data_IF_024414416521
#
_entry.id   IF_024414416521
#
_cell.length_a   1.000
_cell.length_b   1.000
_cell.length_c   1.000
_cell.angle_alpha   90.00
_cell.angle_beta   90.00
_cell.angle_gamma   90.00
#
_symmetry.space_group_name_H-M   'P 1'
#
loop_
_entity.id
_entity.type
_entity.pdbx_description
1 polymer ?
#
# COMPACT_ATOMS: atom_id res chain seq x y z
N UNK A 1 32.83 26.52 10.60
CA UNK A 1 32.77 24.64 9.62
C UNK A 1 30.84 24.53 10.11
N UNK A 2 30.31 24.63 9.30
CA UNK A 2 28.68 24.37 10.01
C UNK A 2 28.61 22.78 9.21
N UNK A 3 27.77 22.16 10.42
CA UNK A 3 27.97 20.64 10.28
C UNK A 3 26.63 21.20 9.45
N UNK A 4 26.41 20.94 7.87
CA UNK A 4 25.19 20.54 7.38
C UNK A 4 24.31 19.27 7.88
N UNK A 5 23.59 19.32 8.65
CA UNK A 5 22.76 18.20 9.24
C UNK A 5 21.70 17.81 8.24
N UNK A 6 22.14 16.86 7.80
CA UNK A 6 21.45 16.12 6.68
C UNK A 6 19.83 15.74 7.39
N UNK A 7 19.14 16.40 7.25
CA UNK A 7 17.39 16.01 8.03
C UNK A 7 17.57 15.03 7.81
N UNK A 8 17.09 13.95 8.70
CA UNK A 8 17.03 12.64 8.59
C UNK A 8 15.74 12.20 7.45
N UNK A 9 16.31 11.44 6.97
CA UNK A 9 15.56 10.60 5.77
C UNK A 9 14.92 9.54 5.90
N UNK A 10 13.81 8.87 6.12
CA UNK A 10 13.65 7.80 6.69
C UNK A 10 13.13 7.41 5.34
N UNK A 11 13.24 6.05 5.05
CA UNK A 11 13.30 5.03 3.76
C UNK A 11 12.15 4.01 4.66
N UNK A 12 10.88 4.24 4.15
CA UNK A 12 9.97 2.80 4.28
C UNK A 12 9.24 1.82 3.32
N UNK A 13 9.84 0.52 3.91
CA UNK A 13 9.18 -0.78 3.19
C UNK A 13 7.75 -1.02 3.62
N UNK A 14 6.87 -0.61 2.54
CA UNK A 14 5.35 -1.07 2.63
C UNK A 14 4.98 -2.11 2.11
N UNK A 15 5.71 -3.30 1.46
CA UNK A 15 5.64 -4.33 1.02
C UNK A 15 4.58 -5.13 1.77
N UNK A 16 3.69 -5.01 2.24
CA UNK A 16 2.74 -5.56 3.20
C UNK A 16 1.75 -6.37 2.38
N UNK A 17 2.74 -7.13 1.90
CA UNK A 17 2.10 -8.83 1.86
C UNK A 17 1.69 -9.28 2.51
N UNK A 18 1.20 -9.53 3.66
CA UNK A 18 1.14 -9.89 4.76
C UNK A 18 0.53 -11.74 4.85
N UNK A 19 0.57 -12.05 3.27
CA UNK A 19 -0.78 -13.21 3.47
C UNK A 19 -0.67 -14.46 5.18
N UNK A 20 0.22 -14.14 5.67
CA UNK A 20 0.41 -15.46 6.85
C UNK A 20 -0.20 -15.02 8.35
N UNK A 21 -0.15 -13.60 7.78
CA UNK A 21 -1.39 -13.10 9.27
C UNK A 21 -2.65 -13.68 8.74
N UNK A 22 -3.16 -14.24 9.88
CA UNK A 22 -4.48 -14.78 10.05
C UNK A 22 -5.59 -13.37 10.34
N UNK A 23 -5.76 -12.38 9.14
CA UNK A 23 -6.59 -11.62 9.52
C UNK A 23 -8.24 -12.09 9.19
N UNK A 24 -9.00 -11.78 9.77
CA UNK A 24 -10.17 -11.94 9.88
C UNK A 24 -11.17 -11.10 9.35
N UNK A 25 -11.10 -11.34 7.55
CA UNK A 25 -11.92 -10.71 6.53
C UNK A 25 -13.23 -9.97 6.68
N UNK A 26 -14.61 -10.58 7.29
CA UNK A 26 -15.19 -10.38 8.04
C UNK A 26 -15.23 -9.20 8.97
N UNK A 27 -14.82 -9.41 10.60
CA UNK A 27 -14.38 -8.62 10.94
C UNK A 27 -13.89 -6.94 10.64
N UNK A 28 -13.24 -7.30 9.37
CA UNK A 28 -12.30 -6.14 9.10
C UNK A 28 -12.97 -5.70 8.14
N UNK A 29 -14.40 -6.10 7.53
CA UNK A 29 -15.34 -5.80 6.61
C UNK A 29 -15.93 -4.81 7.68
N UNK A 30 -16.61 -5.48 8.66
CA UNK A 30 -17.81 -4.52 9.90
C UNK A 30 -17.02 -3.61 10.40
N UNK A 31 -15.49 -3.01 10.05
CA UNK A 31 -14.73 -2.10 10.89
C UNK A 31 -15.33 -0.78 10.25
N UNK A 32 -16.19 0.32 10.74
CA UNK A 32 -16.75 1.23 9.79
C UNK A 32 -15.44 2.09 9.48
N UNK A 33 -14.23 1.95 9.60
CA UNK A 33 -13.04 3.19 8.86
C UNK A 33 -12.43 1.93 8.23
N UNK A 34 -11.91 1.89 7.06
CA UNK A 34 -10.39 1.43 6.39
C UNK A 34 -9.47 2.17 6.70
N UNK A 35 -9.75 3.35 7.11
CA UNK A 35 -8.26 4.12 7.91
C UNK A 35 -8.33 3.93 9.39
N UNK A 36 -6.44 4.04 9.53
CA UNK A 36 -6.26 3.32 11.14
C UNK A 36 -7.27 4.74 11.99
N UNK A 37 -7.47 4.31 13.37
CA UNK A 37 -7.70 5.33 13.81
C UNK A 37 -6.22 6.17 13.99
N UNK A 38 -6.42 7.81 14.22
CA UNK A 38 -5.41 8.78 14.33
C UNK A 38 -4.85 8.36 15.68
N UNK A 39 -5.50 7.84 16.86
CA UNK A 39 -4.09 7.86 17.87
C UNK A 39 -3.48 5.79 17.35
N UNK A 40 -3.67 4.93 16.23
CA UNK A 40 -3.31 3.73 16.12
C UNK A 40 -2.06 4.47 15.11
N UNK A 41 -2.51 5.53 14.32
CA UNK A 41 -1.61 6.07 13.55
C UNK A 41 -0.34 6.43 14.28
N UNK A 42 -0.47 7.52 14.99
CA UNK A 42 0.42 8.32 16.09
C UNK A 42 1.25 7.44 16.41
N UNK A 43 0.69 6.29 16.98
CA UNK A 43 1.48 5.09 17.71
C UNK A 43 2.31 4.45 16.58
N UNK A 44 2.08 4.02 15.72
CA UNK A 44 2.46 3.19 14.64
C UNK A 44 3.90 3.97 14.28
N UNK A 45 3.80 5.51 14.05
CA UNK A 45 4.36 6.00 12.96
C UNK A 45 5.81 6.60 14.07
N UNK A 46 5.29 6.61 15.81
CA UNK A 46 5.97 7.11 16.83
C UNK A 46 7.30 5.84 16.94
N UNK A 47 6.77 4.57 16.93
CA UNK A 47 8.02 3.44 16.86
C UNK A 47 8.55 3.61 16.06
N UNK A 48 8.31 3.81 15.14
CA UNK A 48 9.30 3.85 13.70
C UNK A 48 10.01 5.12 14.12
N UNK A 49 9.71 6.30 15.45
CA UNK A 49 10.65 7.02 15.44
C UNK A 49 10.72 7.99 14.25
N UNK A 50 9.38 8.22 13.68
CA UNK A 50 9.43 9.19 12.54
C UNK A 50 9.11 10.77 13.42
N UNK A 51 9.48 11.69 13.31
CA UNK A 51 8.95 12.91 13.88
C UNK A 51 8.58 13.69 12.25
N UNK A 52 7.37 14.74 12.58
CA UNK A 52 6.32 15.49 11.65
C UNK A 52 7.40 16.29 10.91
N UNK A 53 8.43 16.35 11.40
CA UNK A 53 9.57 17.06 10.53
C UNK A 53 10.20 16.57 9.76
N UNK A 54 10.17 15.13 9.52
CA UNK A 54 11.07 14.12 8.89
C UNK A 54 10.80 13.87 7.40
N UNK A 55 11.42 13.70 6.40
CA UNK A 55 11.44 13.44 4.86
C UNK A 55 11.32 11.85 4.77
N UNK A 56 10.05 11.49 4.54
CA UNK A 56 9.74 10.22 4.03
C UNK A 56 10.15 9.79 3.05
N UNK A 57 10.57 8.77 2.12
CA UNK A 57 10.23 7.92 1.49
C UNK A 57 9.56 6.45 1.58
N UNK A 58 8.67 6.44 0.36
CA UNK A 58 7.90 4.98 0.93
C UNK A 58 8.15 4.18 -0.53
N UNK A 59 8.50 2.86 -0.72
CA UNK A 59 8.97 1.82 -1.73
C UNK A 59 8.14 0.89 -1.32
N UNK A 60 7.88 -0.31 -2.42
CA UNK A 60 7.38 -1.53 -2.17
C UNK A 60 7.92 -2.43 -3.47
N UNK A 61 7.74 -3.79 -2.92
CA UNK A 61 8.47 -4.86 -3.49
C UNK A 61 7.63 -5.19 -4.72
N UNK A 62 6.91 -4.50 -4.94
CA UNK A 62 6.10 -4.92 -6.46
C UNK A 62 6.13 -3.28 -7.12
N UNK A 63 7.02 -2.45 -6.62
CA UNK A 63 7.29 -1.05 -7.70
C UNK A 63 6.48 0.19 -7.43
N UNK A 64 5.22 -0.26 -7.62
CA UNK A 64 4.09 0.77 -7.14
C UNK A 64 2.53 0.24 -6.73
N UNK A 65 2.35 -0.67 -5.90
CA UNK A 65 1.01 -1.43 -5.62
C UNK A 65 0.77 -0.82 -4.30
N UNK A 66 1.31 -1.06 -3.29
CA UNK A 66 0.79 -0.60 -1.58
C UNK A 66 1.70 0.80 -1.58
N UNK A 67 3.07 1.16 -1.59
CA UNK A 67 3.35 2.69 -1.31
C UNK A 67 2.52 3.68 -1.56
N UNK A 68 1.21 3.59 -2.61
CA UNK A 68 0.79 5.07 -2.83
C UNK A 68 -0.50 4.78 -1.35
N UNK A 69 -0.70 3.69 -1.05
CA UNK A 69 -1.67 3.57 -0.23
C UNK A 69 -0.92 4.40 1.34
N UNK A 70 0.41 3.78 1.84
CA UNK A 70 0.51 4.71 2.74
C UNK A 70 1.34 5.94 2.82
N UNK A 71 1.85 6.56 1.28
CA UNK A 71 1.94 7.89 1.20
C UNK A 71 0.53 8.53 1.27
N UNK A 72 0.05 7.85 0.81
CA UNK A 72 -1.77 8.85 1.10
C UNK A 72 -2.21 8.57 2.81
N UNK A 73 -1.91 7.76 3.49
CA UNK A 73 -2.33 7.60 4.68
C UNK A 73 -1.35 8.75 5.33
N UNK A 74 -0.44 8.85 5.41
CA UNK A 74 0.91 10.13 5.63
C UNK A 74 -0.10 11.39 5.73
N UNK A 75 -0.42 11.14 4.55
CA UNK A 75 -0.62 13.13 4.02
C UNK A 75 -2.37 13.31 4.69
N UNK A 76 -3.45 12.09 4.74
CA UNK A 76 -4.27 12.47 4.95
C UNK A 76 -4.18 12.61 6.55
N UNK A 77 -3.26 12.26 7.42
CA UNK A 77 -2.93 12.71 8.93
C UNK A 77 -2.13 14.09 9.00
N UNK A 78 -1.61 14.68 7.30
CA UNK A 78 -0.90 16.20 7.58
C UNK A 78 0.51 15.96 7.55
N UNK A 79 1.24 15.07 7.30
CA UNK A 79 2.69 14.54 6.88
C UNK A 79 3.04 14.99 5.19
N UNK A 80 3.31 16.02 5.20
CA UNK A 80 3.55 16.29 3.68
C UNK A 80 4.86 16.06 3.59
N UNK A 81 5.59 15.71 4.13
CA UNK A 81 6.87 15.65 3.57
C UNK A 81 7.24 14.09 3.10
N UNK A 82 6.50 13.67 2.22
CA UNK A 82 6.16 11.71 1.98
C UNK A 82 6.32 11.77 0.71
N UNK A 83 6.79 10.77 0.04
CA UNK A 83 7.33 10.75 -1.43
C UNK A 83 7.30 8.90 -1.50
N UNK A 84 6.23 8.85 -2.67
CA UNK A 84 6.96 7.55 -2.93
C UNK A 84 8.00 7.25 -3.96
N UNK A 85 8.64 6.26 -3.81
CA UNK A 85 10.16 6.22 -4.70
C UNK A 85 9.57 5.28 -6.11
N UNK A 86 9.40 6.12 -7.29
CA UNK A 86 8.99 5.99 -8.55
C UNK A 86 9.63 4.59 -8.68
N UNK A 87 8.57 3.35 -9.25
CA UNK A 87 9.53 1.99 -9.79
C UNK A 87 9.65 1.23 -8.22
N UNK A 88 9.84 1.52 -6.95
CA UNK A 88 9.76 0.76 -6.08
C UNK A 88 11.24 -0.10 -6.33
N UNK A 89 11.56 -1.30 -5.21
CA UNK A 89 12.51 -2.45 -4.95
C UNK A 89 12.85 -2.95 -6.33
N UNK A 90 11.73 -2.92 -7.54
CA UNK A 90 12.10 -3.53 -8.70
C UNK A 90 13.42 -2.36 -9.77
N UNK A 91 12.55 -1.49 -9.45
CA UNK A 91 13.72 -0.24 -10.56
C UNK A 91 14.78 -0.09 -9.46
N UNK A 92 15.07 -0.32 -8.19
CA UNK A 92 16.35 0.29 -7.43
C UNK A 92 17.47 -0.45 -7.80
N UNK A 93 17.01 -1.94 -7.53
CA UNK A 93 17.85 -3.03 -8.01
C UNK A 93 18.27 -3.15 -9.45
N UNK A 94 17.25 -2.93 -10.09
CA UNK A 94 17.95 -2.94 -11.61
C UNK A 94 18.49 -1.91 -12.08
N UNK A 95 18.70 -0.67 -10.89
CA UNK A 95 19.68 0.49 -11.21
C UNK A 95 21.02 0.02 -10.80
N UNK A 96 21.15 -1.05 -10.39
CA UNK A 96 22.75 -1.52 -9.29
C UNK A 96 22.89 -0.41 -7.82
N UNK A 97 21.62 -0.03 -7.47
CA UNK A 97 21.91 0.76 -5.91
C UNK A 97 21.66 -0.49 -4.82
N UNK A 98 22.80 -0.21 -3.75
CA UNK A 98 22.82 -1.04 -2.58
C UNK A 98 21.33 -1.40 -1.84
N UNK A 99 21.35 -2.67 -1.08
CA UNK A 99 20.10 -2.69 -0.39
C UNK A 99 20.74 -3.73 1.18
N UNK A 100 20.20 -3.34 2.07
CA UNK A 100 20.32 -3.40 3.32
C UNK A 100 19.39 -4.46 3.89
N UNK A 101 19.78 -5.98 4.34
CA UNK A 101 18.94 -6.47 4.59
C UNK A 101 18.88 -6.56 6.19
N UNK A 102 18.27 -5.36 6.82
CA UNK A 102 17.94 -5.36 8.25
C UNK A 102 16.98 -6.17 8.74
N UNK A 103 16.86 -7.23 9.61
CA UNK A 103 15.43 -7.44 10.61
C UNK A 103 15.84 -6.40 11.77
N UNK A 104 14.58 -5.70 12.11
CA UNK A 104 14.28 -4.60 13.26
C UNK A 104 14.29 -5.13 14.77
N UNK A 105 15.38 -5.67 14.83
CA UNK A 105 15.80 -5.92 16.30
C UNK A 105 14.94 -5.50 17.06
N UNK A 106 15.01 -3.74 16.94
CA UNK A 106 14.80 -2.42 17.59
C UNK A 106 13.06 -1.81 18.04
N UNK A 107 12.09 -2.68 17.12
CA UNK A 107 10.81 -2.09 17.02
C UNK A 107 10.03 -2.43 18.12
N UNK A 108 10.49 -3.55 18.71
CA UNK A 108 9.64 -4.20 20.30
C UNK A 108 9.65 -3.23 21.29
N UNK A 109 10.90 -2.68 21.47
CA UNK A 109 11.01 -1.88 23.04
C UNK A 109 10.44 -0.51 22.32
N UNK A 110 10.63 0.32 21.23
CA UNK A 110 10.17 1.26 21.03
C UNK A 110 8.36 1.19 21.28
N UNK A 111 7.99 0.23 21.16
CA UNK A 111 6.29 0.34 20.94
C UNK A 111 6.02 0.02 22.35
N UNK A 112 6.91 -0.25 23.40
CA UNK A 112 6.09 -0.16 24.97
C UNK A 112 6.48 1.72 25.64
N UNK A 113 6.97 2.31 25.14
CA UNK A 113 7.95 3.24 25.40
C UNK A 113 6.58 4.43 24.71
N UNK A 114 6.09 3.91 23.37
CA UNK A 114 5.38 5.12 22.48
C UNK A 114 4.04 5.13 23.37
N UNK A 115 3.38 3.46 23.90
CA UNK A 115 2.15 3.56 24.22
C UNK A 115 1.90 4.66 25.76
N UNK A 116 2.84 5.30 26.06
CA UNK A 116 3.01 6.31 27.04
C UNK A 116 3.05 7.76 26.95
N UNK A 117 3.10 7.98 26.25
CA UNK A 117 3.32 9.28 25.39
C UNK A 117 2.40 9.92 24.25
N UNK A 118 0.91 8.99 24.20
CA UNK A 118 0.08 9.62 23.27
C UNK A 118 -0.59 10.80 23.53
N UNK A 119 -0.27 11.71 22.91
CA UNK A 119 -1.42 13.27 23.12
C UNK A 119 -0.35 14.05 21.88
N UNK A 120 -0.19 13.96 20.55
CA UNK A 120 -0.01 14.60 19.76
C UNK A 120 -0.74 13.70 18.69
N UNK A 121 -1.99 15.23 18.04
CA UNK A 121 -2.92 14.61 18.05
C UNK A 121 -2.65 14.78 16.32
N UNK A 122 -2.59 14.06 15.04
CA UNK A 122 -2.62 14.14 13.77
C UNK A 122 -4.28 14.20 13.22
N UNK A 123 -4.76 15.57 13.09
CA UNK A 123 -5.97 15.55 12.57
C UNK A 123 -6.23 15.30 11.60
N UNK A 124 -6.75 14.08 10.98
CA UNK A 124 -7.13 13.64 9.87
C UNK A 124 -8.69 14.55 8.96
N UNK A 125 -8.68 14.59 7.56
CA UNK A 125 -10.00 14.76 7.46
C UNK A 125 -10.53 14.07 6.52
N UNK A 126 -12.18 14.16 7.46
CA UNK A 126 -12.68 13.02 6.94
C UNK A 126 -13.64 13.26 5.75
N UNK A 127 -13.77 12.59 4.87
CA UNK A 127 -14.49 12.69 3.53
C UNK A 127 -15.13 11.77 3.44
N UNK A 128 -16.90 12.02 4.17
CA UNK A 128 -18.06 11.33 3.81
C UNK A 128 -19.54 11.97 3.48
N UNK A 129 -19.57 12.26 2.17
CA UNK A 129 -20.60 12.78 1.60
C UNK A 129 -21.03 12.49 -0.16
N UNK A 130 -20.18 12.08 -0.33
CA UNK A 130 -20.29 11.81 -2.19
C UNK A 130 -21.10 10.74 -2.91
N UNK A 131 -21.26 9.78 -1.96
CA UNK A 131 -22.79 8.71 -1.60
C UNK A 131 -23.94 9.08 -2.03
N UNK A 132 -24.45 10.36 -1.38
CA UNK A 132 -25.54 10.76 -1.27
C UNK A 132 -25.72 11.67 -3.03
N UNK A 133 -24.60 13.29 -2.41
CA UNK A 133 -24.73 14.22 -3.09
C UNK A 133 -24.35 14.20 -4.29
N UNK A 134 -23.50 13.19 -4.95
CA UNK A 134 -22.90 12.58 -6.53
C UNK A 134 -22.30 13.66 -7.05
N UNK A 135 -21.46 14.32 -6.33
CA UNK A 135 -20.56 15.16 -6.31
C UNK A 135 -19.49 15.59 -6.90
N UNK A 136 -19.07 14.04 -7.10
CA UNK A 136 -17.34 13.45 -7.39
C UNK A 136 -18.13 12.06 -8.30
N UNK A 137 -17.27 12.20 -9.25
CA UNK A 137 -17.13 10.67 -10.37
C UNK A 137 -16.71 9.28 -9.24
N UNK A 138 -17.05 8.40 -8.53
CA UNK A 138 -16.40 7.10 -8.01
C UNK A 138 -15.83 6.13 -8.79
N UNK A 139 -14.02 6.23 -8.68
CA UNK A 139 -13.53 5.28 -9.78
C UNK A 139 -13.51 4.11 -8.53
N UNK A 140 -13.15 2.68 -9.15
CA UNK A 140 -12.96 1.63 -9.07
C UNK A 140 -11.27 1.15 -9.62
N UNK A 141 -10.46 0.97 -8.81
CA UNK A 141 -8.98 0.39 -9.20
C UNK A 141 -8.75 -0.99 -9.49
N UNK A 142 -10.04 -1.63 -8.88
CA UNK A 142 -9.73 -3.27 -9.72
C UNK A 142 -9.96 -3.60 -10.52
N UNK A 143 -9.54 -5.13 -10.97
CA UNK A 143 -9.62 -5.32 -12.31
C UNK A 143 -10.55 -5.30 -12.77
N UNK A 144 -10.79 -5.08 -14.58
CA UNK A 144 -12.23 -4.76 -14.97
C UNK A 144 -12.94 -6.75 -14.32
N UNK A 145 -12.35 -7.89 -14.62
CA UNK A 145 -13.33 -8.42 -14.35
C UNK A 145 -14.24 -8.71 -12.88
N UNK A 146 -13.22 -8.15 -11.67
CA UNK A 146 -13.56 -8.21 -10.39
C UNK A 146 -14.66 -7.16 -10.70
N UNK A 147 -14.96 -6.23 -11.53
CA UNK A 147 -15.71 -4.86 -11.55
C UNK A 147 -16.82 -5.44 -11.66
N UNK A 148 -16.64 -6.37 -13.56
CA UNK A 148 -18.42 -7.29 -13.96
C UNK A 148 -18.56 -7.88 -13.59
N UNK A 149 -18.00 -8.32 -12.29
CA UNK A 149 -18.89 -9.94 -11.56
C UNK A 149 -18.39 -10.55 -12.16
N UNK A 150 -17.25 -11.03 -13.34
CA UNK A 150 -16.78 -12.13 -13.99
C UNK A 150 -15.63 -12.75 -13.28
N UNK A 151 -15.25 -12.26 -12.64
CA UNK A 151 -13.74 -12.88 -11.95
C UNK A 151 -14.04 -12.68 -10.21
N UNK A 152 -13.52 -13.76 -9.23
CA UNK A 152 -14.06 -13.56 -7.86
C UNK A 152 -13.23 -12.72 -7.30
N UNK A 153 -13.87 -12.12 -6.27
CA UNK A 153 -13.27 -11.60 -5.07
C UNK A 153 -12.26 -12.39 -4.76
N UNK A 154 -10.37 -12.07 -4.15
CA UNK A 154 -9.66 -12.69 -3.57
C UNK A 154 -10.19 -13.10 -2.34
N UNK A 155 -10.99 -11.87 -1.63
CA UNK A 155 -11.73 -12.90 -0.71
C UNK A 155 -13.20 -13.27 -0.20
N UNK A 156 -12.84 -14.81 0.41
CA UNK A 156 -13.84 -15.98 0.52
C UNK A 156 -15.30 -14.74 1.21
N UNK A 157 -16.38 -14.93 0.63
CA UNK A 157 -17.78 -14.57 1.09
C UNK A 157 -17.91 -13.18 0.38
N UNK A 158 -17.03 -12.59 -0.21
CA UNK A 158 -17.18 -11.20 -0.53
C UNK A 158 -17.84 -11.52 -2.42
N UNK A 159 -19.07 -11.06 -2.78
CA UNK A 159 -19.94 -10.83 -4.09
C UNK A 159 -18.47 -9.78 -4.77
N UNK A 160 -18.64 -10.36 -5.85
CA UNK A 160 -17.82 -9.27 -7.01
C UNK A 160 -18.81 -8.54 -8.04
N UNK A 161 -18.35 -7.56 -8.86
CA UNK A 161 -19.34 -6.87 -9.63
C UNK A 161 -19.02 -5.36 -8.71
N UNK A 162 -19.46 -4.17 -9.03
CA UNK A 162 -19.46 -2.48 -8.58
C UNK A 162 -20.63 -1.95 -8.01
N UNK A 163 -19.91 -1.18 -7.74
CA UNK A 163 -21.10 0.33 -6.81
C UNK A 163 -21.82 0.71 -7.95
N UNK A 164 -23.42 0.95 -7.87
CA UNK A 164 -23.95 1.71 -8.88
C UNK A 164 -23.29 3.13 -9.41
N UNK A 165 -23.38 3.32 -10.59
CA UNK A 165 -22.62 4.56 -11.36
C UNK A 165 -21.01 4.69 -11.34
N UNK A 166 -20.16 3.82 -10.58
CA UNK A 166 -19.08 3.92 -10.63
C UNK A 166 -18.16 3.72 -11.83
N UNK A 167 -17.10 4.03 -12.41
CA UNK A 167 -16.38 3.86 -13.73
C UNK A 167 -14.98 2.66 -12.99
N UNK A 168 -14.89 1.70 -13.51
CA UNK A 168 -13.81 0.94 -13.64
C UNK A 168 -12.38 1.68 -14.42
N UNK A 169 -11.28 1.87 -13.78
CA UNK A 169 -10.35 2.34 -14.10
C UNK A 169 -9.20 1.39 -13.41
N UNK A 170 -8.72 0.06 -13.92
CA UNK A 170 -7.59 -1.14 -13.30
C UNK A 170 -6.30 0.16 -12.57
N UNK A 171 -5.69 0.33 -11.47
CA UNK A 171 -5.08 0.86 -11.17
C UNK A 171 -3.36 0.15 -12.08
N UNK A 172 -3.49 -0.61 -12.68
CA UNK A 172 -2.36 -0.65 -14.01
C UNK A 172 -2.79 0.15 -15.30
N UNK A 173 -4.15 0.21 -15.50
CA UNK A 173 -4.33 0.99 -16.74
C UNK A 173 -4.06 2.18 -16.70
N UNK A 174 -4.50 2.59 -15.03
CA UNK A 174 -4.15 4.04 -14.19
C UNK A 174 -2.91 4.65 -14.56
N UNK A 175 -2.09 3.69 -14.02
CA UNK A 175 -0.38 3.87 -14.29
C UNK A 175 0.29 3.92 -15.67
N UNK A 176 -0.58 2.72 -16.31
CA UNK A 176 0.11 3.16 -17.90
C UNK A 176 -0.18 4.62 -18.55
N UNK A 177 -1.64 5.17 -18.18
CA UNK A 177 -1.66 6.37 -18.69
C UNK A 177 -0.63 7.34 -18.30
N UNK A 178 -0.43 6.99 -17.47
CA UNK A 178 0.59 8.28 -16.42
C UNK A 178 2.10 7.59 -17.09
N UNK A 179 2.01 6.96 -17.87
CA UNK A 179 3.70 6.50 -18.89
C UNK A 179 4.50 5.74 -17.69
N UNK A 180 3.94 5.09 -16.64
CA UNK A 180 4.43 4.02 -16.48
C UNK A 180 4.01 2.17 -17.00
N UNK A 181 5.32 2.02 -17.72
CA UNK A 181 5.32 1.06 -18.63
C UNK A 181 5.68 -0.43 -18.14
N UNK A 182 6.05 -0.37 -16.86
CA UNK A 182 7.19 -1.45 -15.87
C UNK A 182 6.19 -1.69 -14.80
N UNK A 183 4.69 -1.88 -15.09
CA UNK A 183 3.78 -2.01 -14.08
C UNK A 183 3.25 -3.58 -14.05
N UNK A 184 3.47 -4.54 -12.79
CA UNK A 184 3.55 -5.96 -12.80
C UNK A 184 1.74 -5.85 -12.75
N UNK A 185 1.51 -6.76 -13.86
CA UNK A 185 -0.38 -7.24 -13.82
C UNK A 185 -0.38 -8.28 -13.46
N UNK A 186 -1.17 -8.56 -12.20
CA UNK A 186 -1.53 -9.73 -11.66
C UNK A 186 -3.06 -9.71 -12.62
N UNK A 187 -3.12 -10.65 -13.39
CA UNK A 187 -3.95 -10.63 -14.14
C UNK A 187 -5.09 -11.79 -13.58
N UNK A 188 -4.64 -12.20 -12.72
CA UNK A 188 -5.51 -13.62 -11.98
C UNK A 188 -5.98 -14.64 -13.03
N UNK A 189 -5.66 -13.96 -14.37
CA UNK A 189 -6.10 -15.90 -15.41
C UNK A 189 -4.93 -16.57 -15.41
N UNK A 190 -4.82 -17.02 -13.78
CA UNK A 190 -3.53 -18.42 -14.20
C UNK A 190 -3.69 -19.28 -15.32
N UNK A 191 -4.27 -19.70 -16.39
CA UNK A 191 -5.09 -19.89 -17.15
C UNK A 191 -4.56 -19.07 -18.74
N UNK A 192 -4.13 -17.68 -18.61
CA UNK A 192 -3.07 -16.83 -19.95
C UNK A 192 -2.24 -16.84 -19.29
N UNK A 193 -1.59 -17.08 -17.99
CA UNK A 193 -0.07 -17.02 -17.85
C UNK A 193 0.13 -18.49 -18.09
N UNK A 194 -0.64 -19.98 -18.14
CA UNK A 194 0.08 -21.19 -17.65
C UNK A 194 0.03 -21.35 -19.83
N UNK A 195 -0.11 -20.81 -20.31
CA UNK A 195 -0.78 -20.78 -22.11
C UNK A 195 0.26 -19.71 -22.94
N UNK A 196 1.07 -19.10 -22.30
CA UNK A 196 1.95 -18.47 -22.65
C UNK A 196 3.15 -19.46 -22.38
N UNK A 197 3.63 -19.84 -23.85
CA UNK A 197 5.20 -20.40 -24.39
C UNK A 197 6.14 -19.75 -23.33
N UNK A 198 6.67 -20.50 -22.41
CA UNK A 198 7.93 -20.28 -22.31
C UNK A 198 7.80 -19.43 -20.37
N UNK A 199 6.76 -19.63 -19.69
CA UNK A 199 6.72 -19.79 -18.67
C UNK A 199 7.07 -20.84 -17.51
N UNK A 200 7.83 -20.54 -16.65
CA UNK A 200 7.90 -21.75 -15.66
C UNK A 200 6.76 -22.17 -14.82
N UNK A 201 6.31 -22.98 -15.59
CA UNK A 201 5.61 -24.06 -15.37
C UNK A 201 6.18 -25.37 -14.06
N UNK A 202 6.22 -24.75 -13.11
CA UNK A 202 7.02 -26.21 -12.14
C UNK A 202 7.99 -26.85 -12.61
N UNK A 203 9.33 -26.92 -11.74
CA UNK A 203 9.85 -28.15 -11.75
C UNK A 203 9.55 -28.95 -11.07
N UNK A 204 9.75 -30.45 -11.30
CA UNK A 204 9.37 -31.34 -10.21
C UNK A 204 10.55 -31.34 -9.77
N UNK A 205 9.81 -31.64 -8.13
CA UNK A 205 10.37 -32.19 -6.84
C UNK A 205 10.51 -33.38 -7.07
N UNK A 206 11.08 -34.19 -7.25
CA UNK A 206 11.94 -35.46 -7.04
C UNK A 206 11.85 -35.68 -5.39
N UNK A 207 11.43 -37.01 -5.19
CA UNK A 207 11.01 -37.69 -3.98
C UNK A 207 11.83 -37.49 -2.84
#
# INVERSE_FOLDING_TARGET
>A
MGTNSRKPLVVLDASWYMPQEKRNPLEEYQLPHMLPLEEAFAAAVSVLGIQNTDSVIIYDGKGLFSAPRVWWTFRIFGHNKVWVLNGGLPHWLKAGYEVEATTPENVTLRATAVRKAIKSIYHGQYVKQNMTDKTHQLLDARSKGRFDGVAPEPREGIKSGHIPESKCVPFTEGLHRLGKLDVPVYDGSWTEWATQPGNPIHTLATD
#
